data_IF_805108216523
#
_entry.id   IF_805108216523
#
_cell.length_a   1.000
_cell.length_b   1.000
_cell.length_c   1.000
_cell.angle_alpha   90.00
_cell.angle_beta   90.00
_cell.angle_gamma   90.00
#
_symmetry.space_group_name_H-M   'P 1'
#
loop_
_entity.id
_entity.type
_entity.pdbx_description
1 polymer ?
#
# COMPACT_ATOMS: atom_id res chain seq x y z
N UNK A 1 -0.18 -20.82 -16.38
CA UNK A 1 1.01 -20.45 -15.28
C UNK A 1 0.14 -20.02 -13.92
N UNK A 2 -0.23 -21.48 -12.56
CA UNK A 2 -0.82 -21.30 -12.00
C UNK A 2 -0.14 -20.50 -10.68
N UNK A 3 -0.68 -19.09 -10.52
CA UNK A 3 0.14 -18.48 -9.80
C UNK A 3 -0.16 -18.96 -7.79
N UNK A 4 0.50 -19.41 -7.37
CA UNK A 4 0.65 -20.12 -5.93
C UNK A 4 0.46 -19.32 -5.03
N UNK A 5 -0.69 -18.92 -4.34
CA UNK A 5 -0.92 -17.68 -3.61
C UNK A 5 -0.46 -18.17 -2.48
N UNK A 6 0.29 -18.00 -1.75
CA UNK A 6 0.90 -17.76 -0.87
C UNK A 6 0.25 -18.12 0.59
N UNK A 7 0.25 -19.48 1.03
CA UNK A 7 -0.26 -19.77 2.17
C UNK A 7 -0.86 -18.22 3.71
N UNK A 8 -1.40 -17.81 3.62
CA UNK A 8 -1.58 -16.61 5.18
C UNK A 8 -0.83 -16.94 6.24
N UNK A 9 -0.67 -18.36 6.61
CA UNK A 9 -0.15 -18.46 7.46
C UNK A 9 1.42 -18.86 7.62
N UNK A 10 1.91 -18.88 6.14
CA UNK A 10 3.67 -18.91 5.59
C UNK A 10 3.87 -17.05 6.07
N UNK A 11 3.02 -16.23 5.44
CA UNK A 11 3.31 -14.79 5.40
C UNK A 11 3.41 -14.39 6.84
N UNK A 12 2.46 -14.93 7.60
CA UNK A 12 2.50 -14.61 9.44
C UNK A 12 3.79 -15.01 9.47
N UNK A 13 4.13 -16.12 9.52
CA UNK A 13 5.00 -17.10 10.19
C UNK A 13 6.08 -16.51 9.57
N UNK A 14 6.74 -16.08 8.64
CA UNK A 14 7.99 -15.43 8.25
C UNK A 14 8.09 -13.69 8.65
N UNK A 15 6.83 -13.23 8.58
CA UNK A 15 6.81 -11.37 9.05
C UNK A 15 7.68 -11.97 10.68
N UNK A 16 6.26 -12.79 11.58
CA UNK A 16 6.33 -12.68 13.40
C UNK A 16 8.20 -13.91 13.50
N UNK A 17 9.07 -14.35 12.54
CA UNK A 17 10.06 -14.76 12.38
C UNK A 17 11.38 -13.99 12.68
N UNK A 18 11.39 -12.51 11.50
CA UNK A 18 12.04 -11.33 11.68
C UNK A 18 11.94 -10.48 12.55
N UNK A 19 11.14 -10.45 13.35
CA UNK A 19 10.88 -9.74 14.92
C UNK A 19 10.89 -10.33 16.19
N UNK A 20 11.50 -11.43 16.08
CA UNK A 20 11.67 -11.74 17.84
C UNK A 20 12.38 -11.47 18.45
N UNK A 21 13.43 -10.89 17.99
CA UNK A 21 14.72 -10.36 18.45
C UNK A 21 14.11 -8.69 19.33
N UNK A 22 13.17 -8.20 18.22
CA UNK A 22 12.46 -7.20 18.73
C UNK A 22 11.65 -7.06 19.93
N UNK A 23 10.88 -7.87 19.33
CA UNK A 23 10.18 -8.44 20.69
C UNK A 23 10.60 -8.72 21.70
N UNK A 24 11.39 -9.50 22.05
CA UNK A 24 12.04 -10.03 23.22
C UNK A 24 12.76 -9.08 23.79
N UNK A 25 13.39 -7.87 23.07
CA UNK A 25 13.83 -6.38 24.04
C UNK A 25 12.80 -6.19 24.61
N UNK A 26 11.80 -5.73 23.58
CA UNK A 26 10.50 -4.70 24.50
C UNK A 26 10.39 -5.21 25.52
N UNK A 27 10.06 -6.71 25.34
CA UNK A 27 9.23 -7.32 27.04
C UNK A 27 10.58 -7.13 28.03
N UNK A 28 11.59 -7.58 27.59
CA UNK A 28 12.48 -7.03 28.84
C UNK A 28 12.86 -5.80 28.99
N UNK A 29 13.28 -4.96 28.74
CA UNK A 29 12.72 -3.73 28.88
C UNK A 29 11.92 -2.82 29.75
N UNK A 30 10.69 -3.51 29.22
CA UNK A 30 9.53 -2.78 29.94
C UNK A 30 9.83 -3.68 31.49
N UNK A 31 9.62 -5.02 31.28
CA UNK A 31 9.49 -5.49 32.91
C UNK A 31 10.96 -5.33 33.81
N UNK A 32 12.07 -5.08 33.26
CA UNK A 32 13.49 -5.56 33.84
C UNK A 32 14.37 -4.84 33.54
N UNK A 33 14.07 -3.18 32.80
CA UNK A 33 15.10 -2.11 32.04
C UNK A 33 15.57 -2.53 30.86
N UNK A 34 16.42 -1.48 30.86
CA UNK A 34 17.14 -1.47 29.33
C UNK A 34 18.55 -2.38 29.33
N UNK A 35 19.29 -2.72 30.08
CA UNK A 35 20.03 -3.62 29.90
C UNK A 35 19.77 -4.89 30.48
N UNK A 36 18.31 -5.03 30.85
CA UNK A 36 18.05 -6.41 30.75
C UNK A 36 17.37 -6.50 29.50
N UNK A 37 16.70 -5.37 28.89
CA UNK A 37 16.43 -5.32 27.46
C UNK A 37 17.22 -5.33 26.49
N UNK A 38 18.36 -5.28 26.45
CA UNK A 38 19.23 -5.42 25.49
C UNK A 38 20.04 -6.38 25.61
N UNK A 39 20.30 -7.11 26.89
CA UNK A 39 21.02 -8.41 27.04
C UNK A 39 19.83 -9.43 26.51
N UNK A 40 18.96 -9.34 26.59
CA UNK A 40 17.86 -10.17 25.99
C UNK A 40 17.16 -10.02 25.08
N UNK A 41 17.52 -9.29 24.34
CA UNK A 41 17.39 -8.55 22.54
C UNK A 41 18.60 -9.35 21.79
N UNK A 42 19.86 -8.76 22.23
CA UNK A 42 20.83 -9.21 21.64
C UNK A 42 21.18 -10.84 21.43
N UNK A 43 21.04 -11.70 22.94
CA UNK A 43 20.94 -12.76 22.89
C UNK A 43 19.50 -13.81 22.16
N UNK A 44 18.49 -13.27 22.47
CA UNK A 44 17.76 -13.63 21.16
C UNK A 44 18.37 -13.71 20.00
N UNK A 45 18.18 -12.34 19.00
CA UNK A 45 19.05 -12.00 17.98
C UNK A 45 20.09 -13.25 17.55
N UNK A 46 21.13 -13.50 18.25
CA UNK A 46 22.22 -14.28 17.94
C UNK A 46 22.10 -15.50 18.12
N UNK A 47 20.88 -16.22 18.95
CA UNK A 47 19.96 -17.30 19.07
C UNK A 47 19.79 -17.68 17.80
N UNK A 48 19.09 -17.03 17.54
CA UNK A 48 18.15 -16.87 16.13
C UNK A 48 19.07 -17.12 15.03
N UNK A 49 19.85 -15.93 14.98
CA UNK A 49 20.96 -16.00 13.55
C UNK A 49 21.89 -17.43 13.60
N UNK A 50 22.19 -17.91 14.74
CA UNK A 50 22.56 -19.55 14.77
C UNK A 50 21.35 -20.44 14.73
N UNK A 51 20.54 -20.45 14.93
CA UNK A 51 19.45 -21.46 14.52
C UNK A 51 19.33 -21.49 12.88
N UNK A 52 18.99 -20.48 12.59
CA UNK A 52 18.81 -20.00 10.99
C UNK A 52 20.02 -20.78 10.07
N UNK A 53 21.32 -19.97 10.08
CA UNK A 53 22.60 -20.18 10.07
C UNK A 53 22.98 -22.01 9.65
N UNK A 54 22.53 -22.86 11.51
CA UNK A 54 22.26 -24.48 11.35
C UNK A 54 21.38 -25.29 10.27
N UNK A 55 19.83 -24.79 10.44
CA UNK A 55 19.18 -25.13 9.89
C UNK A 55 19.11 -25.20 8.47
N UNK A 56 19.15 -23.71 7.75
CA UNK A 56 19.18 -23.61 6.44
C UNK A 56 20.72 -22.92 5.67
N UNK A 57 21.19 -22.76 6.16
CA UNK A 57 22.91 -22.94 6.08
C UNK A 57 22.96 -21.45 5.09
N UNK A 58 21.84 -20.50 5.59
CA UNK A 58 21.60 -19.20 5.19
C UNK A 58 21.45 -17.29 6.24
N UNK A 59 22.16 -16.55 6.18
CA UNK A 59 22.29 -15.70 6.68
C UNK A 59 21.10 -14.67 6.67
N UNK A 60 20.16 -14.46 7.88
CA UNK A 60 18.75 -13.58 7.74
C UNK A 60 18.90 -12.72 7.96
N UNK A 61 19.41 -12.18 7.25
CA UNK A 61 19.90 -10.07 6.92
C UNK A 61 19.63 -9.36 8.32
N UNK A 62 17.66 -9.87 8.28
CA UNK A 62 17.02 -8.98 9.06
C UNK A 62 17.10 -9.58 10.02
N UNK A 63 17.71 -10.06 10.64
CA UNK A 63 17.73 -11.01 12.47
C UNK A 63 18.99 -9.82 12.50
N UNK A 64 19.88 -10.01 11.26
CA UNK A 64 21.36 -8.96 12.13
C UNK A 64 20.84 -7.75 11.75
N UNK A 65 20.15 -7.10 11.09
CA UNK A 65 19.73 -5.71 11.03
C UNK A 65 19.71 -5.13 12.29
N UNK A 66 18.17 -5.99 12.79
CA UNK A 66 17.70 -5.44 13.86
C UNK A 66 17.90 -5.74 15.27
N UNK A 67 18.86 -7.03 15.38
CA UNK A 67 20.24 -7.07 16.44
C UNK A 67 21.35 -5.62 16.48
N UNK A 68 21.73 -5.36 15.53
CA UNK A 68 22.44 -3.94 15.07
C UNK A 68 21.75 -3.32 15.75
N UNK A 69 20.58 -2.63 15.16
CA UNK A 69 19.47 -2.00 15.22
C UNK A 69 19.27 -1.48 17.13
N UNK A 70 19.03 -2.72 17.89
CA UNK A 70 19.13 -3.07 19.55
C UNK A 70 20.26 -2.42 20.44
N UNK A 71 21.59 -2.65 19.60
CA UNK A 71 22.53 -3.01 20.27
C UNK A 71 22.82 -1.05 20.26
N UNK A 72 23.01 -0.35 19.01
CA UNK A 72 22.92 0.96 18.28
C UNK A 72 22.32 2.02 19.33
N UNK A 73 20.67 1.48 19.56
CA UNK A 73 19.90 2.03 20.20
C UNK A 73 19.68 1.74 21.95
N UNK A 74 20.05 0.96 22.09
CA UNK A 74 19.74 0.81 23.67
C UNK A 74 21.75 1.01 24.02
N UNK A 75 22.88 0.88 22.95
CA UNK A 75 23.87 1.22 23.58
C UNK A 75 23.56 2.65 23.96
N UNK A 76 23.37 3.66 23.07
CA UNK A 76 23.10 5.41 23.01
C UNK A 76 22.04 4.89 23.92
N UNK A 77 21.02 4.49 24.36
CA UNK A 77 20.24 4.70 25.94
C UNK A 77 20.89 4.78 26.82
N UNK A 78 21.88 3.82 26.85
CA UNK A 78 22.65 3.61 28.19
C UNK A 78 23.24 4.50 28.14
N UNK A 79 24.43 5.31 27.27
CA UNK A 79 25.53 6.29 27.15
C UNK A 79 24.98 7.65 27.88
N UNK A 80 23.40 8.13 27.26
CA UNK A 80 23.00 9.46 27.17
C UNK A 80 22.32 9.25 28.64
N UNK A 81 21.64 8.11 29.47
CA UNK A 81 20.78 8.26 30.18
C UNK A 81 20.16 9.49 30.81
N UNK A 82 19.51 10.50 29.74
CA UNK A 82 19.02 11.59 29.33
C UNK A 82 17.52 11.35 29.26
N UNK A 83 16.64 12.49 30.12
CA UNK A 83 15.75 12.16 29.66
C UNK A 83 15.20 12.51 28.63
N UNK A 84 15.39 13.37 28.00
CA UNK A 84 15.49 14.15 26.40
C UNK A 84 15.54 12.76 25.59
N UNK A 85 16.30 12.13 25.42
CA UNK A 85 16.75 11.01 24.37
C UNK A 85 15.60 9.65 24.62
N UNK A 86 14.91 9.65 25.80
CA UNK A 86 13.71 8.91 26.02
C UNK A 86 12.89 9.27 25.52
N UNK A 87 12.61 10.66 25.43
CA UNK A 87 11.50 11.52 24.94
C UNK A 87 11.40 11.61 23.04
N UNK A 88 12.97 11.49 23.10
CA UNK A 88 13.21 11.77 21.26
C UNK A 88 13.00 10.24 20.60
N UNK A 89 13.40 8.66 21.39
CA UNK A 89 12.78 7.51 20.69
C UNK A 89 11.89 7.65 19.89
N UNK A 90 10.52 7.73 19.94
CA UNK A 90 9.61 7.46 19.41
C UNK A 90 9.78 8.57 18.00
N UNK A 91 10.21 9.68 18.10
CA UNK A 91 10.24 10.71 16.65
C UNK A 91 11.52 10.30 16.33
N UNK A 92 12.56 9.00 16.27
CA UNK A 92 13.73 8.82 15.50
C UNK A 92 13.14 7.43 14.94
N UNK A 93 12.34 6.80 15.81
CA UNK A 93 11.86 5.79 14.90
C UNK A 93 10.20 6.13 13.71
N UNK A 94 9.39 7.03 14.41
CA UNK A 94 8.65 7.74 13.03
C UNK A 94 9.71 8.21 11.85
N UNK A 95 10.52 8.83 12.54
CA UNK A 95 11.09 9.69 11.11
C UNK A 95 12.00 8.14 10.48
N UNK A 96 12.32 7.63 10.77
CA UNK A 96 12.63 6.44 9.76
C UNK A 96 11.64 6.05 9.15
N UNK A 97 10.27 5.91 9.73
CA UNK A 97 9.43 5.22 8.90
C UNK A 97 9.20 6.50 7.64
N UNK A 98 9.08 7.97 8.04
CA UNK A 98 9.02 9.35 6.90
C UNK A 98 10.01 8.97 5.84
N UNK A 99 10.97 8.68 6.68
CA UNK A 99 11.84 8.46 5.12
C UNK A 99 11.14 6.92 4.59
N UNK A 100 11.26 5.86 4.63
CA UNK A 100 10.64 5.12 4.01
C UNK A 100 9.45 5.00 3.31
N UNK A 101 8.66 5.67 3.51
CA UNK A 101 7.00 6.38 3.29
C UNK A 101 7.58 7.25 1.80
N UNK A 102 8.59 8.33 2.17
CA UNK A 102 9.07 9.07 1.20
C UNK A 102 9.85 8.75 0.24
N UNK A 103 10.56 7.70 0.43
CA UNK A 103 11.00 7.19 -0.72
C UNK A 103 10.02 6.45 -1.56
N UNK A 104 9.02 5.56 -0.88
CA UNK A 104 8.09 5.20 -1.84
C UNK A 104 7.37 6.29 -2.45
N UNK A 105 6.65 7.54 -2.01
CA UNK A 105 5.75 7.81 -2.21
C UNK A 105 6.64 9.16 -3.31
N UNK A 106 7.72 9.49 -3.47
CA UNK A 106 8.29 10.11 -4.53
C UNK A 106 9.34 9.76 -5.56
N UNK A 107 9.75 8.34 -5.50
CA UNK A 107 10.23 7.65 -6.01
C UNK A 107 9.60 6.81 -7.36
N UNK A 108 9.91 6.30 -8.54
CA UNK A 108 9.55 5.37 -9.22
C UNK A 108 10.12 3.83 -9.12
N UNK A 109 10.82 4.04 -7.81
CA UNK A 109 11.17 2.77 -7.11
C UNK A 109 10.27 1.41 -6.66
N UNK A 110 9.96 0.63 -7.59
CA UNK A 110 9.19 -0.22 -6.66
C UNK A 110 9.52 -1.07 -5.57
N UNK A 111 9.53 -0.42 -4.60
CA UNK A 111 9.99 -0.77 -3.25
C UNK A 111 9.01 -1.21 -2.64
N UNK A 112 7.46 -1.26 -2.46
CA UNK A 112 6.49 -2.02 -2.15
C UNK A 112 6.39 -3.11 -3.20
N UNK A 113 6.57 -3.11 -4.22
CA UNK A 113 6.74 -4.44 -5.48
C UNK A 113 7.89 -5.00 -4.68
N UNK A 114 8.81 -5.00 -4.26
CA UNK A 114 10.05 -5.54 -3.92
C UNK A 114 9.73 -6.19 -2.39
N UNK A 115 9.22 -5.38 -1.35
CA UNK A 115 8.48 -5.92 -0.19
C UNK A 115 7.73 -6.82 -0.90
N UNK A 116 6.92 -6.24 -1.31
CA UNK A 116 5.39 -7.55 -1.04
C UNK A 116 5.97 -8.61 -2.21
N UNK A 117 7.04 -8.95 -3.23
CA UNK A 117 7.20 -10.33 -4.00
C UNK A 117 8.12 -10.87 -2.29
N UNK A 118 8.88 -10.17 -1.62
CA UNK A 118 9.19 -11.39 -0.25
C UNK A 118 8.19 -11.67 0.69
N UNK A 119 6.89 -10.73 0.73
CA UNK A 119 5.89 -11.03 1.97
C UNK A 119 4.74 -12.27 1.39
N UNK A 120 3.80 -11.30 -0.04
CA UNK A 120 2.88 -11.80 -0.60
C UNK A 120 3.09 -12.62 -2.05
N UNK A 121 3.91 -12.91 -2.31
CA UNK A 121 4.43 -13.07 -3.95
C UNK A 121 4.28 -12.38 -5.13
N UNK A 122 4.00 -12.98 -6.14
CA UNK A 122 3.50 -11.81 -7.23
C UNK A 122 2.13 -11.48 -7.27
N UNK A 123 2.07 -10.54 -6.41
CA UNK A 123 0.39 -10.00 -6.40
C UNK A 123 0.95 -8.59 -7.99
N UNK A 124 0.26 -9.08 -8.65
CA UNK A 124 0.34 -7.70 -9.62
C UNK A 124 -0.99 -6.83 -9.36
N UNK A 125 0.13 -5.60 -9.02
CA UNK A 125 -1.08 -4.59 -8.74
C UNK A 125 -1.58 -3.90 -10.20
N UNK A 126 -2.32 -3.52 -10.88
CA UNK A 126 -3.10 -3.07 -11.48
C UNK A 126 -2.26 -1.39 -11.53
N UNK A 127 -1.41 -0.83 -12.59
CA UNK A 127 -0.86 0.61 -12.88
C UNK A 127 -2.17 1.70 -11.73
N UNK A 128 -3.89 1.22 -11.94
CA UNK A 128 -4.50 1.78 -11.17
C UNK A 128 -4.78 2.08 -9.35
N UNK A 129 -4.22 0.75 -9.05
CA UNK A 129 -3.67 0.51 -7.59
C UNK A 129 -2.66 1.18 -6.96
N UNK A 130 -1.71 1.43 -8.09
CA UNK A 130 -0.10 1.36 -7.62
C UNK A 130 -0.36 2.83 -7.62
N UNK A 131 -1.00 3.58 -8.10
CA UNK A 131 -0.72 5.21 -8.29
C UNK A 131 -1.73 5.35 -7.32
N UNK A 132 -2.70 4.88 -6.67
CA UNK A 132 -3.52 5.17 -5.59
C UNK A 132 -2.93 5.21 -4.32
N UNK A 133 -1.73 3.87 -4.24
CA UNK A 133 -1.05 3.87 -3.08
C UNK A 133 0.19 4.98 -3.03
N UNK A 134 0.67 5.25 -4.30
CA UNK A 134 1.51 6.30 -4.32
C UNK A 134 0.93 7.87 -3.50
N UNK A 135 -0.07 8.03 -4.25
CA UNK A 135 -1.24 9.09 -3.57
C UNK A 135 -1.06 9.46 -2.07
N UNK A 136 -1.78 8.04 -1.28
CA UNK A 136 -1.61 7.88 -0.10
C UNK A 136 -0.44 7.89 0.86
N UNK A 137 0.46 7.01 0.39
CA UNK A 137 2.03 7.07 0.38
C UNK A 137 2.16 8.69 0.90
N UNK A 138 2.09 9.68 -0.12
CA UNK A 138 2.05 11.33 0.00
C UNK A 138 1.31 11.68 1.50
N UNK A 139 0.03 11.36 1.21
CA UNK A 139 -0.35 12.23 1.91
C UNK A 139 0.02 11.44 3.90
N UNK A 140 0.33 10.45 3.92
CA UNK A 140 1.09 9.90 5.00
C UNK A 140 2.08 10.66 5.08
N UNK A 141 3.00 10.83 4.34
CA UNK A 141 4.48 11.27 3.99
C UNK A 141 4.43 12.59 5.29
N UNK A 142 3.97 13.80 4.83
CA UNK A 142 3.66 14.78 5.46
C UNK A 142 2.70 14.74 6.65
N UNK A 143 1.83 13.62 6.63
CA UNK A 143 1.41 13.88 8.07
C UNK A 143 2.33 12.99 9.36
N UNK A 144 3.16 11.89 8.54
CA UNK A 144 4.17 11.73 9.73
C UNK A 144 5.25 12.81 10.01
N UNK A 145 5.49 13.38 8.99
CA UNK A 145 6.44 14.50 9.16
C UNK A 145 5.99 15.45 9.90
N UNK A 146 5.12 15.77 9.76
CA UNK A 146 4.55 16.69 10.97
C UNK A 146 4.49 16.22 12.29
N UNK A 147 3.91 15.62 12.64
CA UNK A 147 3.64 14.48 13.70
C UNK A 147 4.89 14.26 14.41
N UNK A 148 6.05 13.75 13.52
CA UNK A 148 7.37 13.55 13.49
C UNK A 148 8.09 14.90 14.60
N UNK A 149 7.49 16.09 14.21
CA UNK A 149 8.16 17.76 13.91
C UNK A 149 7.43 17.80 15.68
N UNK A 150 5.86 17.72 15.42
CA UNK A 150 5.24 17.55 17.29
C UNK A 150 6.05 16.89 18.18
N UNK A 151 6.40 15.78 18.05
CA UNK A 151 7.00 14.71 18.83
C UNK A 151 8.14 15.29 19.44
N UNK A 152 9.07 15.70 18.26
CA UNK A 152 10.25 16.63 18.53
C UNK A 152 10.58 17.92 19.43
N UNK A 153 9.66 18.70 18.88
CA UNK A 153 8.68 19.98 19.50
C UNK A 153 8.46 19.49 21.10
N UNK A 154 7.51 18.77 21.25
CA UNK A 154 6.82 18.66 22.45
C UNK A 154 7.71 18.03 23.49
N UNK A 155 8.86 17.30 23.11
CA UNK A 155 9.92 16.70 24.58
C UNK A 155 10.70 17.69 24.77
N UNK A 156 10.72 18.64 24.00
CA UNK A 156 11.36 20.24 24.93
C UNK A 156 10.59 20.73 25.76
N UNK A 157 9.44 21.15 25.01
CA UNK A 157 8.54 22.11 25.35
C UNK A 157 7.53 21.87 26.16
N UNK A 158 7.05 20.66 26.22
CA UNK A 158 5.84 20.23 27.20
C UNK A 158 6.02 19.78 27.64
N UNK A 159 4.60 19.14 28.96
CA UNK A 159 4.83 18.35 29.93
C UNK A 159 4.72 17.25 29.53
N UNK A 160 5.25 15.78 30.11
CA UNK A 160 5.31 14.76 30.28
C UNK A 160 4.36 14.20 29.59
N UNK A 161 2.73 14.58 30.05
CA UNK A 161 1.82 14.04 29.47
C UNK A 161 1.43 14.03 28.55
N UNK A 162 1.58 15.46 27.95
CA UNK A 162 1.23 15.87 27.10
C UNK A 162 2.46 15.18 25.77
N UNK A 163 3.44 15.30 25.88
CA UNK A 163 4.27 14.15 24.93
C UNK A 163 3.95 13.07 25.10
N UNK A 164 3.77 12.19 25.96
CA UNK A 164 3.14 10.49 25.96
C UNK A 164 2.08 10.57 25.14
N UNK A 165 1.03 11.41 24.91
CA UNK A 165 -0.07 11.86 24.47
C UNK A 165 0.19 11.67 22.79
N UNK A 166 1.28 12.64 22.58
CA UNK A 166 1.59 12.97 21.09
C UNK A 166 2.11 11.70 20.82
N UNK A 167 3.17 11.39 21.04
CA UNK A 167 3.89 10.55 20.90
C UNK A 167 3.33 8.83 20.59
N UNK A 168 2.02 8.58 21.54
CA UNK A 168 1.48 7.47 21.41
C UNK A 168 -0.33 7.94 20.62
N UNK A 169 -1.03 8.57 21.66
CA UNK A 169 -2.39 8.22 21.47
C UNK A 169 -2.59 9.21 20.57
N UNK A 170 -2.03 10.33 20.23
CA UNK A 170 -1.97 11.03 18.80
C UNK A 170 -2.28 10.31 17.86
N UNK A 171 -0.96 9.88 17.44
CA UNK A 171 -0.89 8.63 16.34
C UNK A 171 -1.75 7.89 16.39
N UNK A 172 -2.56 7.42 16.74
CA UNK A 172 -3.68 6.13 16.46
C UNK A 172 -4.93 6.72 15.94
N UNK A 173 -4.65 8.07 16.89
CA UNK A 173 -6.49 9.41 16.78
C UNK A 173 -5.81 9.45 15.19
N UNK A 174 -4.86 9.95 14.97
CA UNK A 174 -4.60 10.55 13.51
C UNK A 174 -5.07 9.61 12.11
N UNK A 175 -4.41 8.19 12.78
CA UNK A 175 -4.37 7.29 11.56
C UNK A 175 -5.79 6.85 11.35
N UNK A 176 -6.93 7.10 12.54
CA UNK A 176 -8.17 6.62 12.86
C UNK A 176 -8.91 7.22 11.73
N UNK A 177 -8.65 8.80 11.85
CA UNK A 177 -9.72 9.82 11.40
C UNK A 177 -8.83 9.42 9.87
N UNK A 178 -7.92 9.38 9.13
CA UNK A 178 -7.41 9.84 7.87
C UNK A 178 -8.22 8.35 7.43
N UNK A 179 -8.19 6.91 8.09
CA UNK A 179 -9.07 5.64 7.51
C UNK A 179 -10.26 6.06 7.42
N UNK A 180 -10.88 6.79 8.17
CA UNK A 180 -12.14 7.07 8.25
C UNK A 180 -12.86 7.95 7.28
N UNK A 181 -11.94 9.09 7.17
CA UNK A 181 -12.25 10.00 6.17
C UNK A 181 -11.65 9.52 4.90
N UNK A 182 -10.89 8.65 4.31
CA UNK A 182 -10.83 7.79 3.28
C UNK A 182 -11.70 6.94 2.72
N UNK A 183 -12.28 6.19 3.87
CA UNK A 183 -13.24 5.28 3.70
C UNK A 183 -14.94 6.44 3.48
N UNK A 184 -15.38 7.20 4.35
CA UNK A 184 -16.32 7.94 3.73
C UNK A 184 -15.74 8.59 2.12
N UNK A 185 -15.07 9.10 2.00
CA UNK A 185 -14.85 9.61 0.91
C UNK A 185 -14.69 9.14 -0.47
N UNK A 186 -13.74 8.18 -0.39
CA UNK A 186 -14.47 6.21 -1.53
C UNK A 186 -15.99 6.20 -1.14
N UNK A 187 -16.37 6.48 -0.43
CA UNK A 187 -18.36 5.85 -0.26
C UNK A 187 -18.74 6.83 -0.89
N UNK A 188 -18.42 8.06 -0.57
CA UNK A 188 -18.89 9.50 -1.21
C UNK A 188 -18.42 9.88 -2.78
N UNK A 189 -17.44 9.52 -3.14
CA UNK A 189 -17.14 9.18 -4.58
C UNK A 189 -17.38 8.13 -5.62
N UNK A 190 -18.07 7.20 -4.67
CA UNK A 190 -18.80 5.90 -5.37
C UNK A 190 -20.37 6.59 -5.51
N UNK A 191 -20.78 7.58 -4.27
CA UNK A 191 -22.03 8.67 -4.16
C UNK A 191 -22.05 9.59 -5.41
N UNK A 192 -20.58 9.67 -5.24
CA UNK A 192 -20.48 11.04 -6.23
C UNK A 192 -21.29 11.34 -7.92
N UNK A 193 -22.37 12.04 -8.77
CA UNK A 193 -22.01 11.47 -9.81
C UNK A 193 -21.48 11.75 -11.29
N UNK A 194 -20.13 12.20 -10.80
CA UNK A 194 -19.48 12.24 -11.44
C UNK A 194 -18.59 10.94 -11.84
N UNK A 195 -19.12 10.04 -12.10
CA UNK A 195 -18.47 8.88 -12.46
C UNK A 195 -19.00 9.03 -14.02
N UNK A 196 -17.91 8.67 -15.48
CA UNK A 196 -18.44 8.42 -16.42
C UNK A 196 -19.53 7.42 -15.93
N UNK A 197 -20.60 7.61 -16.75
CA UNK A 197 -21.94 7.15 -16.02
C UNK A 197 -21.80 5.78 -16.81
N UNK A 198 -21.15 5.05 -15.93
CA UNK A 198 -21.39 3.40 -16.53
C UNK A 198 -22.71 3.43 -16.07
N UNK A 199 -24.37 3.20 -17.03
CA UNK A 199 -24.91 3.17 -17.20
C UNK A 199 -24.62 1.84 -16.66
N UNK A 200 -25.73 0.59 -15.79
CA UNK A 200 -25.89 -0.65 -15.65
C UNK A 200 -26.72 -0.92 -17.30
N UNK A 201 -26.38 -0.09 -18.09
CA UNK A 201 -26.07 -1.17 -19.50
C UNK A 201 -25.65 -0.15 -20.38
N UNK A 202 -24.62 0.20 -20.84
CA UNK A 202 -23.30 1.26 -21.23
C UNK A 202 -22.51 0.10 -21.89
N UNK A 203 -22.40 -0.20 -23.39
CA UNK A 203 -22.07 -1.01 -24.14
C UNK A 203 -20.84 -0.85 -23.98
N UNK A 204 -19.68 -1.59 -23.91
CA UNK A 204 -18.30 -1.73 -24.61
C UNK A 204 -18.20 -2.17 -25.74
N UNK A 205 -17.28 -1.74 -26.73
CA UNK A 205 -16.69 -1.95 -27.92
C UNK A 205 -15.39 -2.63 -27.81
N UNK A 206 -15.44 -3.45 -28.75
CA UNK A 206 -13.45 -3.92 -29.37
C UNK A 206 -12.60 -3.02 -30.02
N UNK A 207 -12.35 -2.30 -29.85
CA UNK A 207 -11.17 -1.25 -30.87
C UNK A 207 -10.57 -2.48 -31.63
N UNK A 208 -10.50 -1.91 -32.80
CA UNK A 208 -9.62 -2.64 -33.91
C UNK A 208 -8.77 -1.49 -34.46
N UNK A 209 -7.78 -2.36 -35.43
CA UNK A 209 -7.02 -1.21 -36.29
C UNK A 209 -7.37 -1.32 -37.19
N UNK A 210 -7.30 -1.02 -38.83
CA UNK A 210 -7.12 -1.28 -40.07
C UNK A 210 -7.70 -2.57 -40.49
N UNK A 211 -6.63 -3.28 -40.06
CA UNK A 211 -6.71 -5.14 -40.48
C UNK A 211 -7.66 -5.68 -39.44
N UNK A 212 -8.49 -5.49 -38.46
CA UNK A 212 -8.87 -5.81 -37.58
C UNK A 212 -8.77 -6.31 -36.27
N UNK A 213 -7.45 -6.12 -36.03
CA UNK A 213 -6.45 -6.75 -34.93
C UNK A 213 -7.12 -6.03 -33.92
N UNK A 214 -7.55 -6.22 -32.60
CA UNK A 214 -8.13 -5.84 -31.60
C UNK A 214 -6.83 -4.51 -30.66
N UNK A 215 -6.85 -3.70 -30.87
CA UNK A 215 -5.60 -2.79 -30.46
C UNK A 215 -6.12 -2.28 -28.45
N UNK A 216 -7.53 -1.81 -28.31
CA UNK A 216 -8.23 -1.84 -27.37
C UNK A 216 -9.82 -2.35 -26.94
N UNK A 217 -9.88 -1.10 -26.26
CA UNK A 217 -11.46 -1.02 -25.99
C UNK A 217 -12.26 0.38 -24.99
N UNK A 218 -13.11 0.70 -25.97
CA UNK A 218 -13.97 2.11 -25.67
C UNK A 218 -15.72 1.70 -25.50
N UNK A 219 -16.25 2.36 -24.37
CA UNK A 219 -17.30 2.67 -24.60
C UNK A 219 -18.01 3.17 -25.84
N UNK A 220 -19.62 2.72 -25.69
CA UNK A 220 -19.90 2.84 -27.19
C UNK A 220 -20.18 4.35 -27.39
N UNK A 221 -20.16 5.55 -25.75
CA UNK A 221 -20.65 6.92 -26.04
C UNK A 221 -19.66 7.17 -26.55
N UNK A 222 -18.31 6.84 -26.62
CA UNK A 222 -16.59 7.42 -27.01
C UNK A 222 -16.86 6.89 -28.48
N UNK A 223 -17.50 5.94 -28.78
CA UNK A 223 -16.86 5.34 -30.17
C UNK A 223 -18.18 6.05 -31.67
N UNK A 224 -18.73 6.33 -31.13
CA UNK A 224 -20.18 6.51 -31.59
C UNK A 224 -19.95 8.38 -32.21
N UNK A 225 -19.01 8.91 -31.20
CA UNK A 225 -18.45 10.00 -31.54
C UNK A 225 -16.87 10.45 -32.15
N UNK A 226 -16.17 9.59 -32.24
CA UNK A 226 -15.07 9.42 -32.89
C UNK A 226 -14.73 8.86 -33.98
N UNK A 227 -14.92 9.33 -35.37
CA UNK A 227 -14.07 8.33 -36.47
C UNK A 227 -12.75 7.84 -36.37
N UNK A 228 -12.30 8.00 -35.50
CA UNK A 228 -11.13 7.23 -35.12
C UNK A 228 -10.63 6.18 -34.56
N UNK A 229 -12.08 5.78 -33.49
CA UNK A 229 -12.15 4.40 -32.87
C UNK A 229 -12.99 3.32 -33.98
N UNK A 230 -12.53 2.78 -34.47
CA UNK A 230 -12.86 1.81 -35.16
C UNK A 230 -13.15 0.27 -34.55
N UNK A 231 -14.08 -0.13 -34.22
CA UNK A 231 -15.11 -1.21 -33.97
C UNK A 231 -15.85 -2.23 -35.20
N UNK A 232 -15.71 -3.65 -34.59
CA UNK A 232 -16.49 -4.29 -35.18
C UNK A 232 -17.98 -3.68 -35.26
N UNK A 233 -18.31 -4.00 -36.73
CA UNK A 233 -19.62 -4.30 -36.82
C UNK A 233 -20.07 -5.35 -37.50
N UNK A 234 -21.72 -6.22 -37.42
CA UNK A 234 -21.81 -6.87 -38.04
C UNK A 234 -23.88 -6.50 -39.45
N UNK A 235 -23.69 -6.58 -39.91
CA UNK A 235 -25.10 -6.13 -40.85
C UNK A 235 -25.40 -7.20 -40.93
N UNK A 236 -27.13 -7.53 -41.07
CA UNK A 236 -27.61 -8.39 -41.45
C UNK A 236 -28.84 -8.52 -43.00
N UNK A 237 -28.79 -8.68 -43.43
CA UNK A 237 -29.46 -9.13 -44.83
C UNK A 237 -30.63 -10.07 -45.07
N UNK A 238 -31.70 -10.27 -44.59
CA UNK A 238 -32.67 -10.96 -44.38
C UNK A 238 -33.51 -11.27 -46.11
N UNK A 239 -34.10 -12.13 -46.81
CA UNK A 239 -35.06 -12.16 -47.50
C UNK A 239 -36.06 -13.47 -47.36
N UNK A 240 -37.08 -13.47 -48.07
CA UNK A 240 -38.09 -14.12 -47.96
C UNK A 240 -37.98 -14.64 -49.16
N UNK A 241 -38.94 -16.30 -48.96
CA UNK A 241 -38.63 -17.16 -50.13
C UNK A 241 -39.73 -16.58 -52.04
N UNK A 242 -39.60 -14.68 -51.84
CA UNK A 242 -39.85 -14.45 -52.87
C UNK A 242 -38.77 -13.75 -53.44
N UNK A 243 -37.42 -13.55 -53.00
CA UNK A 243 -36.53 -12.48 -53.07
C UNK A 243 -36.96 -11.69 -52.78
N UNK A 244 -37.47 -10.65 -51.49
CA UNK A 244 -37.51 -9.70 -51.10
C UNK A 244 -36.89 -9.54 -49.92
N UNK A 245 -36.48 -8.37 -49.88
CA UNK A 245 -35.50 -8.16 -48.83
C UNK A 245 -36.22 -6.96 -47.76
N UNK A 246 -36.17 -7.88 -46.29
CA UNK A 246 -36.83 -7.46 -44.99
C UNK A 246 -35.94 -5.63 -44.57
N UNK A 247 -35.80 -4.58 -44.34
CA UNK A 247 -35.95 -3.35 -44.08
C UNK A 247 -36.43 -2.68 -42.91
N UNK A 248 -35.59 -2.69 -42.00
CA UNK A 248 -36.16 -1.74 -41.06
C UNK A 248 -35.91 -0.11 -40.98
N UNK A 249 -37.12 0.71 -40.89
CA UNK A 249 -37.41 1.83 -40.31
C UNK A 249 -36.57 2.20 -39.17
N UNK A 250 -35.39 2.73 -38.43
CA UNK A 250 -35.95 2.88 -37.57
C UNK A 250 -36.18 4.05 -36.56
N UNK A 251 -35.93 4.37 -35.48
CA UNK A 251 -36.36 4.70 -34.35
C UNK A 251 -35.85 6.22 -33.96
N UNK A 252 -36.82 7.10 -33.91
CA UNK A 252 -36.40 8.38 -33.57
C UNK A 252 -35.72 8.67 -32.21
N UNK A 253 -35.49 7.64 -31.71
CA UNK A 253 -35.07 8.07 -30.14
C UNK A 253 -33.61 7.32 -30.46
N UNK A 254 -33.16 7.16 -31.95
CA UNK A 254 -31.38 6.24 -31.81
C UNK A 254 -30.62 7.36 -31.74
N UNK A 255 -29.22 7.07 -31.42
CA UNK A 255 -27.92 7.79 -31.20
C UNK A 255 -27.45 8.63 -32.42
N UNK A 256 -27.36 7.49 -33.61
CA UNK A 256 -26.96 7.62 -35.09
C UNK A 256 -27.93 7.31 -35.75
N UNK A 257 -27.80 8.24 -36.65
CA UNK A 257 -29.05 7.52 -38.20
C UNK A 257 -30.66 7.19 -37.76
N UNK A 258 -31.34 8.38 -36.82
CA UNK A 258 -32.67 7.66 -36.41
C UNK A 258 -33.56 7.42 -37.72
#
# INVERSE_FOLDING_TARGET
MSINRPNRNEILKNFAIGLVPLFAFILADELYGTKAGLLVGILSGVVYALYYYIRFRQIEKFVLFDTLLIIVLGGISLLLNDEIFFKLKPGLVELILVLLVGIHAFSDKPILSLMSKRYMGEIAMNPAQAGLLKKLSRLLFFVLLLHTGLIIYSAWFWSKEVWAFISGGLFYIIFALIFIGQWIYLRWKKHSPVQPRTNSGEEWFDIVDEHGKIVGRAPRSEVHGNPQLLHPTVHLHIFNRRGQIFLQKRSDKKDLNP
#
